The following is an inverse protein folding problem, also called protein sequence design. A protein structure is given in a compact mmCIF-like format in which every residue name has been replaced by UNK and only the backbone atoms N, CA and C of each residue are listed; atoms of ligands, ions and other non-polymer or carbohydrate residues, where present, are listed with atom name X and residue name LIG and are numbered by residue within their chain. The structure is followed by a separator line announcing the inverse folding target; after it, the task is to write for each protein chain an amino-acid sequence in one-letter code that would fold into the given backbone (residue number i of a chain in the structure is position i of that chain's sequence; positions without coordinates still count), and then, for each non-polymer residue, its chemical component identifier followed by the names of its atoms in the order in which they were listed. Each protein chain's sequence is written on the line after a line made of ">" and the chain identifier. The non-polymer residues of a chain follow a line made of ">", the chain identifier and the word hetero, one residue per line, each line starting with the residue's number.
data_IF_593245488233
#
_entry.id   IF_593245488233
#
_cell.length_a   1.000
_cell.length_b   1.000
_cell.length_c   1.000
_cell.angle_alpha   90.00
_cell.angle_beta   90.00
_cell.angle_gamma   90.00
#
_symmetry.space_group_name_H-M   'P 1'
#
loop_
_entity.id
_entity.type
_entity.pdbx_description
1 polymer ?
#
# COMPACT_ATOMS: atom_id res chain seq x y z
N UNK A 1 -5.59 24.11 39.10
CA UNK A 1 -3.75 24.31 37.73
C UNK A 1 -4.45 23.24 37.14
N UNK A 2 -4.79 23.60 36.06
CA UNK A 2 -4.94 22.68 34.50
C UNK A 2 -4.55 23.14 33.28
N UNK A 3 -3.76 24.25 33.37
CA UNK A 3 -3.47 25.16 32.01
C UNK A 3 -2.74 23.84 31.41
N UNK A 4 -1.64 23.45 32.08
CA UNK A 4 -0.64 22.42 31.40
C UNK A 4 -0.74 21.63 30.32
N UNK A 5 -1.80 21.37 30.53
CA UNK A 5 -1.98 19.49 30.65
C UNK A 5 -3.28 19.77 28.87
N UNK A 6 -3.85 20.74 28.78
CA UNK A 6 -4.57 21.02 27.62
C UNK A 6 -3.76 21.58 26.44
N UNK A 7 -2.61 22.41 26.37
CA UNK A 7 -1.54 22.33 25.36
C UNK A 7 -0.94 21.30 24.87
N UNK A 8 -0.58 20.36 26.17
CA UNK A 8 0.12 19.47 25.66
C UNK A 8 -0.87 18.42 24.62
N UNK A 9 -1.84 18.72 24.99
CA UNK A 9 -2.84 17.66 24.12
C UNK A 9 -2.99 18.18 22.87
N UNK A 10 -3.47 19.29 22.97
CA UNK A 10 -3.83 19.84 21.41
C UNK A 10 -2.43 20.38 20.74
N UNK A 11 -1.49 19.99 21.23
CA UNK A 11 -0.33 19.71 20.55
C UNK A 11 0.14 18.74 19.81
N UNK A 12 -0.18 17.78 20.68
CA UNK A 12 -0.18 16.32 20.10
C UNK A 12 -0.87 15.81 18.95
N UNK A 13 -2.39 16.54 19.15
CA UNK A 13 -3.26 16.39 17.77
C UNK A 13 -3.12 17.46 16.78
N UNK A 14 -2.28 18.72 16.46
CA UNK A 14 -1.76 19.17 15.79
C UNK A 14 -0.55 18.35 14.99
N UNK A 15 -0.13 17.80 15.84
CA UNK A 15 1.05 16.57 14.93
C UNK A 15 0.36 15.70 14.33
N UNK A 16 -0.49 14.81 15.10
CA UNK A 16 -0.94 13.87 14.24
C UNK A 16 -2.00 13.82 12.85
N UNK A 17 -2.69 15.18 13.27
CA UNK A 17 -3.77 15.39 12.56
C UNK A 17 -2.81 16.38 10.92
N UNK A 18 -1.50 16.99 10.88
CA UNK A 18 -0.23 17.08 10.24
C UNK A 18 0.09 16.15 9.52
N UNK A 19 0.84 14.87 10.50
CA UNK A 19 1.31 13.62 10.11
C UNK A 19 0.41 13.00 9.01
N UNK A 20 -0.97 13.10 9.23
CA UNK A 20 -1.90 12.14 8.69
C UNK A 20 -2.37 13.00 7.10
N UNK A 21 -2.39 14.12 7.15
CA UNK A 21 -2.36 14.95 6.17
C UNK A 21 -1.47 15.22 5.06
N UNK A 22 -0.24 15.12 5.70
CA UNK A 22 1.66 14.57 4.63
C UNK A 22 1.11 13.38 4.20
N UNK A 23 0.86 12.01 5.56
CA UNK A 23 0.43 10.93 4.45
C UNK A 23 -0.45 10.74 3.50
N UNK A 24 -1.45 11.14 3.58
CA UNK A 24 -3.01 10.84 2.59
C UNK A 24 -2.42 11.83 1.40
N UNK A 25 -1.91 13.11 1.39
CA UNK A 25 -0.91 13.78 0.78
C UNK A 25 -0.05 12.78 -0.56
N UNK A 26 0.90 12.09 0.54
CA UNK A 26 2.17 11.36 -0.32
C UNK A 26 1.16 9.77 -0.93
N UNK A 27 0.20 9.34 -0.34
CA UNK A 27 -0.53 8.61 -0.85
C UNK A 27 -1.73 8.75 -2.10
N UNK A 28 -2.16 9.94 -2.28
CA UNK A 28 -2.76 10.65 -3.20
C UNK A 28 -2.03 10.67 -4.62
N UNK A 29 -0.65 11.04 -4.52
CA UNK A 29 0.42 11.55 -5.13
C UNK A 29 0.80 10.54 -6.67
N UNK A 30 0.49 10.79 -8.17
CA UNK A 30 0.83 10.29 -8.85
C UNK A 30 2.44 9.81 -8.39
N UNK A 31 2.77 8.34 -9.10
CA UNK A 31 4.31 7.94 -8.91
C UNK A 31 4.69 8.70 -10.65
N UNK A 32 5.62 9.03 -10.30
CA UNK A 32 6.72 9.84 -11.59
C UNK A 32 7.76 9.31 -12.44
N UNK A 33 7.90 9.28 -13.06
CA UNK A 33 8.64 8.57 -14.48
C UNK A 33 10.15 7.91 -13.47
N UNK A 34 10.23 8.85 -12.50
CA UNK A 34 12.14 8.98 -12.10
C UNK A 34 12.05 7.71 -11.10
N UNK A 35 10.62 8.02 -10.05
CA UNK A 35 10.00 6.60 -9.09
C UNK A 35 10.20 5.11 -10.00
N UNK A 36 9.69 5.42 -10.89
CA UNK A 36 8.79 4.27 -11.79
C UNK A 36 10.15 3.38 -12.14
N UNK A 37 11.46 4.43 -12.66
CA UNK A 37 12.86 3.65 -13.13
C UNK A 37 13.39 3.65 -11.32
N UNK A 38 13.24 3.67 -10.25
CA UNK A 38 13.60 3.31 -8.76
C UNK A 38 13.40 2.05 -8.72
N UNK A 39 12.09 2.09 -8.97
CA UNK A 39 10.91 1.13 -8.24
C UNK A 39 11.44 -0.35 -9.11
N UNK A 40 11.41 -0.23 -10.75
CA UNK A 40 11.41 -1.18 -11.90
C UNK A 40 13.17 -1.12 -12.22
N UNK A 41 13.96 -0.61 -12.18
CA UNK A 41 14.93 -0.23 -12.34
C UNK A 41 15.28 -0.41 -14.04
N UNK A 42 14.06 0.37 -15.18
CA UNK A 42 13.70 -0.18 -16.29
C UNK A 42 13.33 1.37 -16.72
N UNK A 43 13.94 1.50 -17.86
CA UNK A 43 13.91 3.36 -18.37
C UNK A 43 12.88 3.28 -19.48
N UNK A 44 12.46 2.01 -20.41
CA UNK A 44 11.58 1.85 -21.38
C UNK A 44 9.83 1.66 -20.73
N UNK A 45 9.09 2.41 -20.67
CA UNK A 45 7.96 2.51 -20.66
C UNK A 45 7.13 1.36 -20.29
N UNK A 46 7.14 0.49 -21.95
CA UNK A 46 6.78 -0.82 -22.37
C UNK A 46 7.42 -1.89 -20.80
N UNK A 47 8.77 -1.69 -20.88
CA UNK A 47 9.81 -2.64 -19.74
C UNK A 47 9.01 -2.19 -18.76
N UNK A 48 8.85 -1.44 -18.13
CA UNK A 48 7.73 -1.04 -16.90
C UNK A 48 6.61 -2.24 -16.77
N UNK A 49 6.00 -1.70 -17.82
CA UNK A 49 4.44 -2.48 -17.86
C UNK A 49 4.97 -3.99 -17.90
N UNK A 50 5.53 -4.10 -18.84
CA UNK A 50 5.42 -5.50 -18.81
C UNK A 50 6.47 -6.06 -16.85
N UNK A 51 7.43 -5.36 -16.15
CA UNK A 51 7.87 -5.41 -14.93
C UNK A 51 6.78 -6.10 -14.11
N UNK A 52 5.57 -4.98 -14.21
CA UNK A 52 4.19 -5.17 -13.13
C UNK A 52 3.97 -6.22 -13.54
N UNK A 53 3.54 -6.37 -14.67
CA UNK A 53 2.67 -8.10 -15.08
C UNK A 53 3.43 -9.19 -14.34
N UNK A 54 4.43 -9.20 -14.78
CA UNK A 54 5.36 -10.10 -13.87
C UNK A 54 5.96 -10.62 -12.62
N UNK A 55 6.19 -9.09 -12.08
CA UNK A 55 6.31 -8.84 -10.92
C UNK A 55 4.88 -9.07 -9.94
N UNK A 56 3.95 -8.16 -10.37
CA UNK A 56 2.57 -8.37 -9.37
C UNK A 56 1.61 -8.97 -10.37
N UNK A 57 1.84 -9.54 -11.25
CA UNK A 57 0.46 -9.93 -11.94
C UNK A 57 -0.61 -9.11 -12.75
N UNK A 58 -0.40 -7.63 -12.56
CA UNK A 58 -1.16 -6.77 -12.73
C UNK A 58 -1.33 -6.01 -14.58
N UNK A 59 -1.87 -5.89 -14.75
CA UNK A 59 -1.59 -5.15 -16.09
C UNK A 59 -2.16 -3.87 -15.80
N UNK A 60 -0.57 -2.60 -15.73
CA UNK A 60 -1.12 -1.61 -15.31
C UNK A 60 -1.86 -0.29 -16.37
N UNK A 61 -2.43 0.53 -15.97
CA UNK A 61 -2.84 1.45 -16.57
C UNK A 61 -1.44 2.28 -17.80
N UNK A 62 -2.21 3.29 -18.31
CA UNK A 62 -0.98 3.47 -19.39
C UNK A 62 -1.66 5.02 -19.72
N UNK A 63 -1.01 6.25 -19.54
CA UNK A 63 -1.34 7.28 -20.44
C UNK A 63 -0.95 6.77 -22.29
N UNK A 64 -1.94 7.73 -22.94
CA UNK A 64 -1.57 8.15 -24.70
C UNK A 64 -0.18 7.83 -24.58
N UNK A 65 0.13 8.51 -23.89
CA UNK A 65 2.10 8.34 -24.57
C UNK A 65 3.03 7.12 -24.05
N UNK A 66 1.90 6.24 -23.71
CA UNK A 66 2.84 4.56 -22.72
C UNK A 66 3.44 4.84 -21.82
N UNK A 67 3.40 5.60 -20.93
CA UNK A 67 3.79 5.97 -19.70
C UNK A 67 2.96 5.24 -18.86
N UNK A 68 3.50 4.73 -17.37
CA UNK A 68 2.20 3.91 -16.35
C UNK A 68 1.85 5.21 -15.80
N UNK A 69 0.39 5.30 -15.47
CA UNK A 69 0.06 6.12 -14.11
C UNK A 69 -0.85 5.28 -13.42
N UNK A 70 -0.28 5.20 -11.76
CA UNK A 70 -0.87 5.41 -10.57
C UNK A 70 -0.56 6.11 -9.87
N UNK A 71 -1.41 5.83 -8.35
CA UNK A 71 -0.54 6.69 -7.43
C UNK A 71 0.27 5.33 -6.52
N UNK A 72 0.77 6.27 -5.93
CA UNK A 72 1.55 5.78 -4.61
C UNK A 72 1.18 4.38 -3.80
N UNK A 73 -0.11 4.99 -2.89
CA UNK A 73 -1.24 4.00 -2.35
C UNK A 73 -1.63 2.79 -3.04
N UNK A 74 -1.86 3.05 -4.49
CA UNK A 74 -2.18 1.88 -5.22
C UNK A 74 -0.76 1.22 -5.18
N UNK A 75 0.08 1.51 -5.51
CA UNK A 75 1.32 0.51 -5.83
C UNK A 75 1.33 -0.46 -4.64
N UNK A 76 1.30 0.80 -3.19
CA UNK A 76 1.73 -0.02 -1.76
C UNK A 76 0.62 -1.25 -1.84
N UNK A 77 -0.34 -0.93 -1.82
CA UNK A 77 -1.88 -1.78 -1.77
C UNK A 77 -1.20 -3.26 -2.70
N UNK A 78 -0.90 -3.06 -4.01
CA UNK A 78 -0.17 -4.30 -4.91
C UNK A 78 0.98 -5.39 -4.19
N UNK A 79 2.09 -4.26 -3.52
CA UNK A 79 2.56 -4.60 -3.12
C UNK A 79 2.49 -5.54 -1.36
N UNK A 80 1.55 -4.95 -0.86
CA UNK A 80 0.95 -5.50 0.67
C UNK A 80 0.00 -6.86 0.04
N UNK A 81 -0.82 -6.86 -0.80
CA UNK A 81 -0.93 -8.37 -1.97
C UNK A 81 -0.21 -9.00 -2.37
N UNK A 82 1.36 -8.92 -3.20
CA UNK A 82 2.18 -9.75 -2.88
C UNK A 82 2.71 -9.78 -1.77
N UNK A 83 2.78 -9.36 -0.55
CA UNK A 83 3.18 -9.86 0.39
C UNK A 83 2.45 -10.45 1.26
N UNK A 84 1.25 -10.64 1.06
CA UNK A 84 0.56 -11.69 1.85
C UNK A 84 -0.23 -10.57 2.60
N UNK A 85 0.31 -9.24 3.25
CA UNK A 85 -0.64 -8.50 4.25
C UNK A 85 -1.42 -7.04 4.50
N UNK A 86 -2.05 -7.94 3.46
CA UNK A 86 -3.39 -6.39 3.25
C UNK A 86 -4.34 -6.73 4.54
N UNK A 87 -4.11 -5.33 5.14
CA UNK A 87 -4.53 -5.17 5.91
C UNK A 87 -6.43 -5.22 5.35
N UNK A 88 -7.06 -6.09 6.82
CA UNK A 88 -8.44 -6.09 6.38
C UNK A 88 -8.84 -7.66 5.59
N UNK A 89 -7.88 -8.18 5.60
CA UNK A 89 -8.23 -9.58 5.21
C UNK A 89 -8.58 -10.56 6.69
N UNK A 90 -9.50 -10.30 6.80
CA UNK A 90 -10.76 -10.76 7.37
C UNK A 90 -10.09 -12.12 7.55
N UNK A 91 -9.62 -12.77 8.73
CA UNK A 91 -9.57 -14.31 8.41
C UNK A 91 -10.35 -15.09 8.31
N UNK A 92 -10.06 -15.92 7.06
CA UNK A 92 -11.09 -16.99 7.02
C UNK A 92 -11.62 -17.97 8.00
N UNK A 93 -12.80 -18.03 8.70
CA UNK A 93 -13.09 -19.15 9.57
C UNK A 93 -12.54 -20.25 9.45
N UNK A 94 -11.16 -20.72 10.20
CA UNK A 94 -10.81 -21.86 10.01
C UNK A 94 -11.70 -23.00 10.50
N UNK A 95 -12.20 -23.95 9.86
CA UNK A 95 -13.01 -24.96 10.03
C UNK A 95 -12.07 -25.48 11.17
N UNK A 96 -12.83 -25.95 12.32
CA UNK A 96 -12.24 -26.73 13.56
C UNK A 96 -11.84 -28.12 13.16
N UNK A 97 -10.62 -28.30 13.37
CA UNK A 97 -10.24 -29.58 13.13
C UNK A 97 -10.51 -30.45 14.28
N UNK A 98 -11.42 -31.00 14.25
CA UNK A 98 -11.62 -32.34 15.09
C UNK A 98 -10.59 -33.80 14.99
N UNK A 99 -10.34 -34.31 16.14
CA UNK A 99 -9.42 -34.81 16.40
C UNK A 99 -10.10 -36.61 15.96
N UNK A 100 -10.37 -37.19 14.75
CA UNK A 100 -10.77 -38.39 14.73
C UNK A 100 -9.97 -39.67 16.20
N UNK A 101 -11.47 -39.86 16.57
CA UNK A 101 -11.03 -40.47 18.11
C UNK A 101 -10.65 -42.45 17.18
N UNK A 102 -9.43 -43.13 17.25
CA UNK A 102 -9.69 -44.09 16.77
C UNK A 102 -10.30 -45.41 17.52
N UNK A 103 -11.30 -45.95 17.23
CA UNK A 103 -11.86 -46.93 17.67
C UNK A 103 -10.78 -48.24 18.07
N UNK A 104 -11.46 -48.65 19.35
CA UNK A 104 -10.47 -50.27 20.10
C UNK A 104 -11.27 -51.12 19.85
#
# INVERSE_FOLDING_TARGET
>A
MTTHSATAEALKEILRVTAKDWELKMDSRLISDDDLVQITGKKRCSAQAAWFKKELGVEVTRRSNGHVIMTWATFEALQAKKAGVLPGSAATTRPAIHPIRKAA
#
